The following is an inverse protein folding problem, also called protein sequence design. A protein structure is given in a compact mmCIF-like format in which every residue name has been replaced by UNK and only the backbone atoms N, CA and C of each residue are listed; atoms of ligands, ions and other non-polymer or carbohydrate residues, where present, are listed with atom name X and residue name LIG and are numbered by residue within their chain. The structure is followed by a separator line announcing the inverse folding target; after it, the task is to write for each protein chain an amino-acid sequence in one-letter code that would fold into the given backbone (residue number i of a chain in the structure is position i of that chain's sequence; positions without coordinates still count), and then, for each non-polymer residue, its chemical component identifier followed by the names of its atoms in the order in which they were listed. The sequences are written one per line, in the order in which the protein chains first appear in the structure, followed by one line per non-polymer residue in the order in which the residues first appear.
data_IF_010893870789
#
_entry.id   IF_010893870789
#
_cell.length_a   1.000
_cell.length_b   1.000
_cell.length_c   1.000
_cell.angle_alpha   90.00
_cell.angle_beta   90.00
_cell.angle_gamma   90.00
#
_symmetry.space_group_name_H-M   'P 1'
#
loop_
_entity.id
_entity.type
_entity.pdbx_description
1 polymer ?
#
# COMPACT_ATOMS: atom_id res chain seq x y z
N UNK A 1 -5.15 -5.06 -14.67
CA UNK A 1 -5.47 -3.79 -14.18
C UNK A 1 -6.58 -2.80 -15.73
N UNK A 2 -5.70 -3.49 -16.59
CA UNK A 2 -6.37 -3.05 -18.27
C UNK A 2 -7.33 -3.48 -17.80
N UNK A 3 -7.88 -4.53 -17.55
CA UNK A 3 -9.52 -5.29 -17.25
C UNK A 3 -10.56 -4.71 -16.14
N UNK A 4 -9.57 -4.45 -15.29
CA UNK A 4 -10.63 -3.67 -14.51
C UNK A 4 -11.11 -1.95 -14.63
N UNK A 5 -10.52 -1.44 -15.52
CA UNK A 5 -11.02 -0.06 -15.98
C UNK A 5 -12.04 -0.42 -16.85
N UNK A 6 -12.34 -1.56 -17.59
CA UNK A 6 -12.79 -1.96 -18.69
C UNK A 6 -14.32 -2.10 -17.76
N UNK A 7 -14.33 -2.87 -16.46
CA UNK A 7 -15.07 -3.48 -15.50
C UNK A 7 -15.68 -2.77 -15.05
N UNK A 8 -14.90 -1.37 -14.81
CA UNK A 8 -15.57 -0.34 -14.08
C UNK A 8 -16.44 0.31 -14.84
N UNK A 9 -16.18 0.85 -15.96
CA UNK A 9 -16.72 1.53 -17.35
C UNK A 9 -17.95 1.00 -17.55
N UNK A 10 -17.90 -0.54 -17.61
CA UNK A 10 -19.22 -1.23 -18.23
C UNK A 10 -20.39 -1.50 -16.76
N UNK A 11 -19.53 -0.86 -15.73
CA UNK A 11 -20.89 -1.75 -14.28
C UNK A 11 -20.86 -2.95 -14.62
N UNK A 12 -19.40 -3.62 -14.83
CA UNK A 12 -19.47 -5.07 -14.11
C UNK A 12 -18.90 -5.02 -12.47
N UNK A 13 -17.92 -4.26 -12.31
CA UNK A 13 -17.63 -4.15 -10.74
C UNK A 13 -18.04 -2.47 -10.46
N UNK A 14 -18.45 -2.32 -9.46
CA UNK A 14 -18.92 -1.04 -8.51
C UNK A 14 -17.53 -0.01 -8.20
N UNK A 15 -16.37 -1.02 -7.85
CA UNK A 15 -15.20 -0.48 -7.83
C UNK A 15 -14.17 -1.07 -7.71
N UNK A 16 -13.24 -0.43 -7.07
CA UNK A 16 -11.68 -1.15 -6.37
C UNK A 16 -11.29 -0.66 -5.43
N UNK A 17 -10.05 -1.42 -5.07
CA UNK A 17 -9.21 -1.63 -3.63
C UNK A 17 -7.92 -1.44 -4.61
N UNK A 18 -7.51 -0.12 -4.42
CA UNK A 18 -6.28 0.11 -4.75
C UNK A 18 -5.20 1.32 -4.08
N UNK A 19 -4.15 1.73 -4.47
CA UNK A 19 -3.27 2.73 -4.31
C UNK A 19 -4.07 4.64 -5.09
N UNK A 20 -3.62 4.91 -4.63
CA UNK A 20 -4.33 6.61 -5.21
C UNK A 20 -2.96 6.39 -6.76
N UNK A 21 -2.25 6.16 -6.72
CA UNK A 21 -1.63 6.13 -7.81
C UNK A 21 -2.47 5.44 -9.15
N UNK A 22 -3.14 4.50 -9.10
CA UNK A 22 -4.00 3.62 -9.88
C UNK A 22 -5.09 4.89 -10.83
N UNK A 23 -5.23 6.05 -10.30
CA UNK A 23 -6.19 6.89 -10.52
C UNK A 23 -5.48 7.74 -11.90
N UNK A 24 -4.31 7.56 -11.43
CA UNK A 24 -3.50 8.18 -12.70
C UNK A 24 -2.84 7.07 -13.53
N UNK A 25 -2.12 6.46 -13.27
CA UNK A 25 -1.60 4.96 -14.03
C UNK A 25 -2.49 4.15 -14.82
N UNK A 26 -3.72 3.68 -14.34
CA UNK A 26 -4.43 3.07 -14.61
C UNK A 26 -5.85 4.02 -15.33
N UNK A 27 -6.23 5.51 -15.37
CA UNK A 27 -6.71 5.81 -15.76
C UNK A 27 -8.11 5.74 -14.72
N UNK A 28 -8.09 5.23 -13.71
CA UNK A 28 -9.36 4.93 -12.88
C UNK A 28 -10.26 6.58 -12.78
N UNK A 29 -9.63 7.03 -12.47
CA UNK A 29 -10.14 9.12 -12.31
C UNK A 29 -11.54 9.22 -13.71
N UNK A 30 -11.18 8.68 -14.67
CA UNK A 30 -11.97 8.81 -15.71
C UNK A 30 -13.19 8.22 -15.18
N UNK A 31 -13.41 6.89 -14.95
CA UNK A 31 -14.30 6.13 -14.57
C UNK A 31 -14.81 5.86 -13.25
N UNK A 32 -14.74 6.33 -12.10
CA UNK A 32 -15.06 6.51 -10.57
C UNK A 32 -15.09 7.83 -10.49
N UNK A 33 -16.12 8.23 -9.55
CA UNK A 33 -16.79 9.50 -8.96
C UNK A 33 -16.18 9.38 -7.79
N UNK A 34 -15.81 8.56 -6.56
CA UNK A 34 -15.57 8.70 -5.33
C UNK A 34 -14.51 7.68 -5.08
N UNK A 35 -13.04 8.41 -3.79
CA UNK A 35 -12.41 7.50 -3.70
C UNK A 35 -12.50 7.86 -1.93
N UNK A 36 -12.49 6.40 -1.37
CA UNK A 36 -12.43 6.65 0.22
C UNK A 36 -11.48 6.01 0.31
N UNK A 37 -10.58 7.22 1.86
CA UNK A 37 -9.01 6.38 2.19
C UNK A 37 -9.16 5.88 3.47
N UNK A 38 -8.89 4.44 3.37
CA UNK A 38 -9.20 3.34 4.47
C UNK A 38 -7.87 3.19 4.68
N UNK A 39 -6.83 3.86 4.85
CA UNK A 39 -5.78 2.83 4.95
C UNK A 39 -5.51 2.70 6.64
N UNK A 40 -5.82 2.76 7.03
CA UNK A 40 -6.35 2.09 8.72
C UNK A 40 -6.60 0.53 8.67
N UNK A 41 -7.46 0.19 7.50
CA UNK A 41 -7.86 -1.42 7.07
C UNK A 41 -7.43 -1.64 5.85
N UNK A 42 -6.47 -0.71 5.05
CA UNK A 42 -6.20 -1.25 3.88
C UNK A 42 -5.16 -2.35 3.91
N UNK A 43 -5.46 -3.44 2.70
CA UNK A 43 -4.24 -3.95 2.81
C UNK A 43 -2.99 -3.92 1.94
N UNK A 44 -1.68 -3.97 2.92
CA UNK A 44 -0.60 -3.49 2.70
C UNK A 44 -0.12 -4.55 1.08
N UNK A 45 0.09 -3.89 0.06
CA UNK A 45 1.04 -4.18 -1.33
C UNK A 45 2.67 -4.81 -1.03
N UNK A 46 2.94 -5.89 -0.38
CA UNK A 46 4.17 -5.88 -0.52
C UNK A 46 4.77 -5.94 -1.96
N UNK A 47 5.37 -4.95 -2.02
CA UNK A 47 7.08 -5.38 -3.22
C UNK A 47 7.68 -5.79 -3.21
N UNK A 48 8.26 -6.73 -3.68
CA UNK A 48 9.43 -7.67 -3.94
C UNK A 48 10.10 -7.57 -5.53
N UNK A 49 11.71 -7.13 -5.12
CA UNK A 49 12.64 -7.60 -6.28
C UNK A 49 12.88 -9.09 -6.15
N UNK A 50 13.05 -9.79 -7.51
CA UNK A 50 13.55 -11.27 -7.28
C UNK A 50 14.02 -11.28 -8.71
N UNK A 51 15.14 -12.35 -8.67
CA UNK A 51 15.80 -12.47 -10.42
C UNK A 51 16.48 -14.17 -9.66
N UNK A 52 16.33 -14.74 -10.50
CA UNK A 52 16.53 -16.36 -11.18
C UNK A 52 17.93 -16.13 -10.63
N UNK A 53 17.86 -17.23 -9.29
CA UNK A 53 19.17 -17.98 -8.89
C UNK A 53 20.25 -18.36 -10.04
N UNK A 54 20.11 -18.78 -10.86
CA UNK A 54 21.00 -19.32 -12.21
C UNK A 54 21.55 -18.01 -12.74
N UNK A 55 21.13 -16.88 -12.61
CA UNK A 55 21.33 -16.18 -13.42
C UNK A 55 21.86 -14.95 -12.64
N UNK A 56 21.65 -14.98 -11.16
CA UNK A 56 22.49 -14.48 -10.43
C UNK A 56 23.68 -15.47 -9.64
N UNK A 57 23.78 -16.27 -9.84
CA UNK A 57 25.55 -17.32 -9.54
C UNK A 57 25.91 -16.57 -10.83
N UNK A 58 25.62 -16.72 -12.33
CA UNK A 58 26.71 -16.34 -13.44
C UNK A 58 26.78 -15.28 -13.32
N UNK A 59 26.75 -14.25 -12.43
CA UNK A 59 27.21 -12.74 -12.65
C UNK A 59 28.37 -12.92 -12.24
N UNK A 60 29.66 -11.90 -12.55
CA UNK A 60 31.34 -11.64 -12.13
C UNK A 60 30.78 -11.28 -10.86
N UNK A 61 32.30 -11.52 -9.77
CA UNK A 61 32.31 -11.15 -8.81
C UNK A 61 32.08 -9.83 -8.40
N UNK A 62 32.58 -8.97 -9.48
CA UNK A 62 32.30 -7.39 -9.02
C UNK A 62 31.27 -7.03 -9.72
N UNK A 63 30.28 -7.67 -10.00
CA UNK A 63 28.94 -7.26 -10.18
C UNK A 63 27.89 -7.90 -9.27
N UNK A 64 28.42 -8.99 -8.73
CA UNK A 64 27.66 -9.53 -7.55
C UNK A 64 27.46 -8.12 -6.11
N UNK A 65 28.44 -7.81 -6.09
CA UNK A 65 28.96 -7.15 -5.21
C UNK A 65 27.89 -5.28 -5.39
N UNK A 66 28.07 -5.54 -6.77
CA UNK A 66 27.56 -3.90 -7.20
C UNK A 66 25.82 -3.69 -7.05
N UNK A 67 25.35 -5.47 -7.24
CA UNK A 67 24.36 -5.48 -7.00
C UNK A 67 23.88 -5.33 -5.94
N UNK A 68 24.50 -6.04 -4.52
CA UNK A 68 24.06 -6.41 -3.69
C UNK A 68 23.80 -4.79 -2.82
N UNK A 69 25.06 -4.10 -3.33
CA UNK A 69 24.84 -3.35 -2.81
C UNK A 69 23.92 -2.24 -2.99
N UNK A 70 23.54 -1.76 -4.34
CA UNK A 70 22.41 -1.13 -5.15
C UNK A 70 21.29 -1.88 -4.86
N UNK A 71 20.85 -3.08 -4.27
CA UNK A 71 19.68 -3.14 -3.64
C UNK A 71 19.39 -2.91 -2.62
N UNK A 72 20.03 -2.57 -0.96
CA UNK A 72 20.16 -1.82 -0.07
C UNK A 72 19.45 -0.44 -0.42
N UNK A 73 20.43 0.46 -1.40
CA UNK A 73 19.98 2.08 -1.75
C UNK A 73 18.78 2.05 -2.39
N UNK A 74 18.45 1.13 -3.37
CA UNK A 74 17.46 1.19 -4.65
C UNK A 74 16.18 1.45 -3.65
N UNK A 75 16.26 0.52 -2.74
CA UNK A 75 15.18 0.03 -1.90
C UNK A 75 14.36 1.55 -1.40
N UNK A 76 15.74 2.41 -0.99
CA UNK A 76 14.71 3.62 -0.07
C UNK A 76 14.28 4.57 -1.20
N UNK A 77 15.31 4.67 -2.20
CA UNK A 77 14.70 5.49 -3.32
C UNK A 77 13.35 4.88 -3.61
N UNK A 78 12.92 3.56 -3.74
CA UNK A 78 11.71 3.30 -4.77
C UNK A 78 10.72 3.26 -3.44
N UNK A 79 10.77 3.44 -2.18
CA UNK A 79 9.88 4.08 -1.25
C UNK A 79 9.53 5.38 -1.35
N UNK A 80 10.19 5.91 -1.36
CA UNK A 80 9.95 7.38 -1.55
C UNK A 80 9.47 7.70 -3.08
N UNK A 81 10.23 7.26 -4.05
CA UNK A 81 9.44 7.55 -5.17
C UNK A 81 7.85 6.98 -5.46
N UNK A 82 7.52 5.85 -4.66
CA UNK A 82 6.20 4.97 -4.45
C UNK A 82 4.99 6.64 -3.52
N UNK A 83 5.81 6.76 -2.84
CA UNK A 83 5.07 7.65 -1.64
C UNK A 83 4.65 9.05 -2.89
N UNK A 84 5.48 9.42 -3.97
CA UNK A 84 5.45 10.47 -4.45
C UNK A 84 4.29 10.21 -5.62
N UNK A 85 4.05 9.33 -6.31
CA UNK A 85 3.47 8.71 -7.38
C UNK A 85 2.41 8.42 -6.91
N UNK A 86 1.78 8.23 -5.66
CA UNK A 86 0.47 8.84 -4.84
C UNK A 86 -0.21 10.26 -4.76
N UNK A 87 0.50 11.12 -4.76
CA UNK A 87 0.41 12.98 -4.78
C UNK A 87 -0.08 12.88 -6.43
N UNK A 88 0.79 12.43 -7.07
CA UNK A 88 0.07 12.64 -8.69
C UNK A 88 -1.10 11.65 -8.92
N UNK A 89 -1.20 10.43 -8.39
CA UNK A 89 -2.49 9.83 -8.18
C UNK A 89 -3.87 10.72 -7.96
N UNK A 90 -3.82 11.39 -6.72
CA UNK A 90 -4.68 11.87 -6.28
C UNK A 90 -4.87 13.51 -6.58
N UNK A 91 -3.70 14.21 -7.30
CA UNK A 91 -3.70 15.40 -8.18
C UNK A 91 -4.70 15.15 -9.32
N UNK A 92 -4.33 13.80 -10.28
CA UNK A 92 -4.53 13.93 -11.40
C UNK A 92 -6.32 13.54 -10.65
N UNK A 93 -6.67 12.83 -10.02
CA UNK A 93 -8.16 12.49 -9.52
C UNK A 93 -8.98 13.41 -9.27
N UNK A 94 -8.27 14.65 -8.68
CA UNK A 94 -8.93 16.09 -8.33
C UNK A 94 -9.16 16.65 -9.67
N UNK A 95 -8.17 16.25 -10.79
CA UNK A 95 -8.62 17.28 -11.85
C UNK A 95 -9.33 16.67 -12.95
N UNK A 96 -10.15 15.17 -12.71
CA UNK A 96 -11.04 14.56 -12.79
C UNK A 96 -12.61 15.03 -12.39
N UNK A 97 -12.21 15.53 -11.25
CA UNK A 97 -13.37 15.87 -10.31
C UNK A 97 -13.58 14.58 -9.32
N UNK A 98 -13.07 13.88 -9.11
CA UNK A 98 -13.28 12.52 -8.07
C UNK A 98 -12.84 13.16 -7.25
N UNK A 99 -14.33 13.02 -6.16
CA UNK A 99 -14.41 13.41 -4.74
C UNK A 99 -13.61 12.15 -3.53
N UNK A 100 -12.54 12.98 -2.64
CA UNK A 100 -11.73 12.06 -1.71
C UNK A 100 -12.55 12.21 -0.50
N UNK A 101 -13.26 10.97 0.18
CA UNK A 101 -14.06 10.56 0.95
C UNK A 101 -13.23 10.18 2.11
N UNK A 102 -13.18 11.09 3.13
CA UNK A 102 -12.38 10.65 4.48
C UNK A 102 -14.25 9.89 5.50
N UNK A 103 -13.69 8.62 5.99
CA UNK A 103 -14.38 8.38 7.01
C UNK A 103 -14.97 8.92 8.48
N UNK A 104 -15.90 9.25 9.01
CA UNK A 104 -15.69 9.48 9.92
C UNK A 104 -15.45 8.33 10.98
N UNK A 105 -15.30 8.64 12.25
CA UNK A 105 -14.67 7.71 12.95
C UNK A 105 -15.44 6.21 13.45
N UNK A 106 -16.87 7.09 13.53
CA UNK A 106 -17.88 5.85 14.13
C UNK A 106 -17.88 4.91 12.31
N UNK A 107 -17.85 5.33 11.13
CA UNK A 107 -17.72 4.24 10.06
C UNK A 107 -16.27 3.73 10.01
N UNK A 108 -15.36 4.41 10.59
CA UNK A 108 -14.30 3.01 10.67
C UNK A 108 -14.16 2.49 11.53
N UNK A 109 -14.34 2.73 12.73
CA UNK A 109 -14.83 1.50 13.57
C UNK A 109 -14.88 0.61 13.61
N UNK A 110 -16.57 0.47 12.54
CA UNK A 110 -17.60 -0.52 11.91
C UNK A 110 -17.02 -1.17 11.06
N UNK A 111 -15.90 -0.43 10.02
CA UNK A 111 -15.47 -1.13 9.01
C UNK A 111 -14.06 -2.32 9.22
N UNK A 112 -13.35 -1.44 10.56
CA UNK A 112 -12.37 -2.54 11.19
C UNK A 112 -13.21 -3.45 12.02
N UNK A 113 -14.16 -3.46 12.62
CA UNK A 113 -14.72 -4.43 13.00
C UNK A 113 -15.23 -5.96 12.05
N UNK A 114 -15.56 -5.05 10.90
CA UNK A 114 -15.79 -6.03 9.92
C UNK A 114 -14.86 -6.46 9.36
N UNK A 115 -13.62 -6.06 9.45
CA UNK A 115 -12.24 -7.13 9.05
C UNK A 115 -11.59 -7.96 9.68
N UNK A 116 -11.66 -7.69 10.91
CA UNK A 116 -11.36 -8.30 11.83
C UNK A 116 -11.27 -9.63 11.52
N UNK A 117 -12.30 -10.51 11.53
CA UNK A 117 -12.01 -11.84 11.51
C UNK A 117 -11.43 -12.47 10.76
N UNK A 118 -10.87 -11.44 9.41
CA UNK A 118 -9.96 -12.19 8.17
C UNK A 118 -8.82 -12.24 9.18
N UNK A 119 -7.95 -11.59 10.19
CA UNK A 119 -6.72 -12.43 10.21
C UNK A 119 -7.00 -13.67 11.48
N UNK A 120 -8.19 -13.83 11.85
CA UNK A 120 -8.31 -14.94 13.05
C UNK A 120 -8.74 -16.61 11.31
N UNK A 121 -9.46 -16.22 10.28
CA UNK A 121 -9.21 -16.60 9.25
C UNK A 121 -7.68 -17.07 8.53
N UNK A 122 -7.25 -16.27 8.47
CA UNK A 122 -5.78 -16.21 7.62
C UNK A 122 -5.09 -17.44 8.22
N UNK A 123 -5.23 -17.13 10.14
CA UNK A 123 -4.18 -17.90 11.14
C UNK A 123 -4.79 -19.20 11.10
N UNK A 124 -6.43 -19.67 10.58
CA UNK A 124 -6.59 -21.36 10.60
C UNK A 124 -6.27 -21.59 9.21
N UNK A 125 -6.00 -20.86 8.17
CA UNK A 125 -5.71 -21.24 6.77
C UNK A 125 -4.49 -21.77 7.04
N UNK A 126 -3.28 -20.95 7.71
CA UNK A 126 -2.09 -21.37 7.91
C UNK A 126 -1.67 -22.71 8.78
N UNK A 127 -2.33 -22.80 10.12
CA UNK A 127 -2.38 -23.91 10.71
C UNK A 127 -2.73 -25.32 9.17
N UNK A 128 -3.91 -25.57 8.76
CA UNK A 128 -4.23 -26.52 7.46
C UNK A 128 -3.16 -26.38 6.82
N UNK A 129 -2.22 -25.57 6.94
CA UNK A 129 -1.45 -25.83 5.78
C UNK A 129 0.35 -26.03 6.90
N UNK A 130 0.10 -26.88 7.98
CA UNK A 130 1.11 -27.25 8.55
C UNK A 130 1.81 -26.21 9.68
N UNK A 131 1.89 -25.20 9.33
CA UNK A 131 2.07 -24.13 10.52
C UNK A 131 1.48 -23.58 11.87
N UNK A 132 2.72 -23.76 13.13
CA UNK A 132 2.18 -24.09 14.06
C UNK A 132 1.21 -22.45 14.38
N UNK A 133 0.27 -22.70 14.99
CA UNK A 133 -0.37 -21.37 15.36
C UNK A 133 0.59 -19.86 15.76
N UNK A 134 1.31 -20.59 16.87
CA UNK A 134 2.15 -19.62 17.55
C UNK A 134 3.31 -19.17 16.56
N UNK A 135 3.72 -19.81 15.18
CA UNK A 135 4.62 -18.94 14.11
C UNK A 135 3.90 -18.23 13.39
N UNK A 136 2.61 -18.45 12.95
CA UNK A 136 1.79 -17.84 11.72
C UNK A 136 1.24 -16.23 13.11
N UNK A 137 0.78 -16.44 14.41
CA UNK A 137 0.85 -14.98 15.58
C UNK A 137 2.08 -14.39 15.02
N UNK A 138 3.65 -14.96 15.19
CA UNK A 138 4.20 -14.15 15.41
C UNK A 138 4.84 -13.87 14.09
N UNK A 139 4.38 -14.17 12.77
CA UNK A 139 4.59 -12.94 12.10
C UNK A 139 3.60 -11.87 11.49
N UNK A 140 2.33 -12.14 12.35
CA UNK A 140 1.51 -10.94 12.26
C UNK A 140 2.04 -10.04 12.96
N UNK A 141 2.32 -10.40 13.92
CA UNK A 141 2.75 -9.40 15.42
C UNK A 141 3.87 -8.63 15.12
N UNK A 142 5.04 -9.27 14.30
CA UNK A 142 6.07 -8.94 13.68
C UNK A 142 6.00 -7.74 12.50
N UNK A 143 5.13 -8.07 11.37
CA UNK A 143 4.44 -6.94 10.66
C UNK A 143 4.15 -5.98 11.30
N UNK A 144 2.81 -5.99 12.38
CA UNK A 144 2.45 -4.84 13.31
C UNK A 144 3.37 -4.15 14.00
N UNK A 145 4.28 -4.30 14.36
CA UNK A 145 5.49 -4.07 15.09
C UNK A 145 6.58 -3.35 14.03
N UNK A 146 6.32 -3.65 13.01
CA UNK A 146 7.30 -3.33 12.12
C UNK A 146 6.95 -2.00 11.44
N UNK A 147 5.08 -2.26 11.04
CA UNK A 147 4.51 -0.86 10.27
C UNK A 147 4.57 0.08 11.51
N UNK A 148 4.00 -0.27 12.79
CA UNK A 148 4.43 0.81 14.36
C UNK A 148 5.72 1.96 14.13
N UNK A 149 6.36 0.71 13.98
CA UNK A 149 7.87 1.42 13.59
C UNK A 149 7.90 2.45 12.20
N UNK A 150 7.53 2.26 11.56
CA UNK A 150 8.07 2.96 10.36
C UNK A 150 7.28 3.91 10.30
N UNK A 151 5.99 3.71 10.48
CA UNK A 151 4.90 4.98 10.60
C UNK A 151 5.76 6.17 11.85
N UNK A 152 6.21 5.59 12.48
CA UNK A 152 6.57 6.43 13.55
C UNK A 152 7.83 6.83 12.99
N UNK A 153 8.55 6.45 12.65
CA UNK A 153 10.04 6.55 11.84
C UNK A 153 9.10 7.70 10.63
N UNK A 154 8.41 7.58 9.81
CA UNK A 154 7.71 8.64 9.01
C UNK A 154 7.61 9.85 9.09
N UNK A 155 6.55 10.08 10.35
CA UNK A 155 5.99 11.04 11.17
C UNK A 155 7.93 12.00 11.54
N UNK A 156 8.27 11.08 12.18
CA UNK A 156 9.09 11.82 12.65
C UNK A 156 10.98 12.80 11.62
N UNK A 157 10.65 11.67 10.85
CA UNK A 157 11.45 12.45 9.38
C UNK A 157 10.85 13.53 8.68
N UNK A 158 9.22 13.96 8.96
CA UNK A 158 8.32 14.30 8.04
C UNK A 158 8.48 14.06 6.87
N UNK A 159 8.82 12.61 6.28
CA UNK A 159 8.49 12.35 5.02
C UNK A 159 6.40 12.39 4.63
N UNK A 160 6.35 12.92 3.65
CA UNK A 160 5.14 13.10 3.21
C UNK A 160 4.43 11.94 2.41
N UNK A 161 3.22 11.90 2.94
CA UNK A 161 2.22 10.68 2.38
C UNK A 161 0.71 11.50 1.95
N UNK A 162 0.79 10.86 0.48
CA UNK A 162 -0.59 11.50 0.19
C UNK A 162 -1.89 10.63 1.18
N UNK A 163 -1.50 9.53 1.99
CA UNK A 163 -2.51 8.72 2.38
C UNK A 163 -1.55 8.56 3.62
N UNK A 164 -2.47 7.85 4.71
CA UNK A 164 -1.91 7.90 6.34
C UNK A 164 -2.50 9.19 7.78
N UNK A 165 -1.73 8.93 8.90
CA UNK A 165 -1.85 9.58 9.57
C UNK A 165 -1.66 11.14 9.19
N UNK A 166 -2.73 12.33 10.30
CA UNK A 166 -2.54 13.61 9.42
C UNK A 166 -0.94 14.61 9.41
N UNK A 167 -0.66 13.80 10.45
CA UNK A 167 1.02 14.21 10.63
C UNK A 167 1.90 14.21 9.48
N UNK A 168 1.89 12.98 8.39
CA UNK A 168 1.98 13.14 7.21
C UNK A 168 1.33 13.45 6.30
N UNK A 169 0.31 14.34 6.19
CA UNK A 169 -0.11 14.44 4.82
C UNK A 169 -0.16 15.58 5.32
N UNK A 170 0.01 16.74 3.74
CA UNK A 170 0.63 17.80 3.77
C UNK A 170 -0.26 18.78 3.78
N UNK A 171 -1.68 18.41 3.17
CA UNK A 171 -2.77 19.47 3.41
C UNK A 171 -2.80 19.63 4.79
N UNK A 172 -3.08 18.59 5.76
CA UNK A 172 -3.21 19.15 7.31
C UNK A 172 -1.83 20.28 7.69
N UNK A 173 -1.46 20.65 7.39
CA UNK A 173 -0.29 21.58 7.27
C UNK A 173 -0.66 22.71 6.59
N UNK A 174 -1.60 22.94 5.61
CA UNK A 174 -1.76 24.37 5.00
C UNK A 174 -2.95 24.61 5.17
N UNK A 175 -3.83 24.37 6.12
CA UNK A 175 -4.89 25.33 6.41
C UNK A 175 -4.68 25.89 8.47
N UNK A 176 -4.17 27.53 7.77
CA UNK A 176 -4.08 28.65 8.51
C UNK A 176 -4.39 29.30 7.88
#
# INVERSE_FOLDING_TARGET
MMEVYDSIAKGVLDGEASNFETLFAFKFAEVVKYTTSVWQINNPFPFYLVMNKNSYDKLPPDIKSIFDTLVGEYKERYILTWNSIDFVGKKFGLSKGVEFVELPQSELSRWQAAVAPVIDDYVKRMVSKGFSEEEVKGWINFLRERTDFWTKKQIALRIPSAVGPPEVRPEAHTIK
#
